data_IF_293540737922
#
_entry.id   IF_293540737922
#
_cell.length_a   1.000
_cell.length_b   1.000
_cell.length_c   1.000
_cell.angle_alpha   90.00
_cell.angle_beta   90.00
_cell.angle_gamma   90.00
#
_symmetry.space_group_name_H-M   'P 1'
#
loop_
_entity.id
_entity.type
_entity.pdbx_description
1 polymer ?
#
# COMPACT_ATOMS: atom_id res chain seq x y z
N UNK A 1 -6.42 -2.27 -22.51
CA UNK A 1 -6.47 -1.28 -21.76
C UNK A 1 -7.68 -0.13 -22.43
N UNK A 2 -8.67 0.49 -21.95
CA UNK A 2 -9.53 1.00 -22.44
C UNK A 2 -9.84 2.69 -21.99
N UNK A 3 -10.35 3.19 -22.22
CA UNK A 3 -10.86 4.78 -22.41
C UNK A 3 -12.00 4.94 -22.10
N UNK A 4 -12.20 5.75 -21.24
CA UNK A 4 -13.60 6.83 -20.81
C UNK A 4 -13.90 7.86 -20.04
N UNK A 5 -14.45 8.76 -20.87
CA UNK A 5 -14.52 9.89 -19.65
C UNK A 5 -13.27 10.25 -19.56
N UNK A 6 -12.20 10.09 -20.29
CA UNK A 6 -11.02 10.90 -20.18
C UNK A 6 -10.16 10.23 -19.19
N UNK A 7 -10.57 9.15 -18.63
CA UNK A 7 -9.45 8.42 -18.01
C UNK A 7 -9.56 7.08 -18.54
N UNK A 8 -8.22 6.47 -18.82
CA UNK A 8 -7.47 5.25 -19.38
C UNK A 8 -7.48 4.57 -18.17
N UNK A 9 -8.28 2.89 -18.75
CA UNK A 9 -8.10 2.19 -17.57
C UNK A 9 -6.96 1.47 -18.26
N UNK A 10 -6.53 0.12 -17.03
CA UNK A 10 -5.66 -0.83 -17.31
C UNK A 10 -6.49 -1.88 -17.22
N UNK A 11 -6.56 -2.79 -17.98
CA UNK A 11 -7.38 -4.07 -17.94
C UNK A 11 -6.24 -5.68 -17.59
N UNK A 12 -6.27 -6.50 -17.40
CA UNK A 12 -5.70 -7.63 -17.35
C UNK A 12 -6.37 -9.19 -17.67
N UNK A 13 -7.14 -9.41 -18.77
CA UNK A 13 -7.12 -10.53 -19.14
C UNK A 13 -8.92 -11.04 -18.69
N UNK A 14 -9.26 -10.00 -18.11
CA UNK A 14 -10.86 -9.97 -17.06
C UNK A 14 -11.43 -8.56 -17.21
N UNK A 15 -12.99 -8.42 -16.82
CA UNK A 15 -13.68 -7.56 -16.60
C UNK A 15 -13.06 -6.32 -15.44
N UNK A 16 -12.03 -6.63 -14.92
CA UNK A 16 -11.29 -5.89 -13.26
C UNK A 16 -10.45 -5.01 -13.80
N UNK A 17 -11.11 -3.88 -13.67
CA UNK A 17 -9.73 -2.62 -13.57
C UNK A 17 -8.50 -2.59 -12.42
N UNK A 18 -7.38 -3.12 -13.31
CA UNK A 18 -6.21 -3.51 -12.20
C UNK A 18 -5.94 -1.82 -12.22
N UNK A 19 -6.08 -0.53 -12.79
CA UNK A 19 -5.54 0.86 -12.34
C UNK A 19 -6.19 1.65 -13.54
N UNK A 20 -6.20 2.87 -12.69
CA UNK A 20 -6.86 4.00 -13.74
C UNK A 20 -5.99 5.69 -13.81
N UNK A 21 -6.22 6.10 -15.04
CA UNK A 21 -5.30 7.41 -14.79
C UNK A 21 -6.04 8.28 -15.84
N UNK A 22 -6.27 9.78 -14.68
CA UNK A 22 -6.87 10.90 -15.36
C UNK A 22 -5.81 11.43 -16.54
N UNK A 23 -6.59 11.40 -17.84
CA UNK A 23 -5.44 11.59 -18.85
C UNK A 23 -5.08 13.42 -18.97
N UNK A 24 -6.07 14.19 -18.54
CA UNK A 24 -5.84 15.55 -17.62
C UNK A 24 -4.79 15.90 -16.40
N UNK A 25 -4.67 14.68 -15.76
CA UNK A 25 -4.22 15.14 -14.53
C UNK A 25 -3.70 13.60 -14.22
N UNK A 26 -2.90 13.13 -14.59
CA UNK A 26 -2.17 11.94 -14.87
C UNK A 26 -1.56 11.72 -12.89
N UNK A 27 -0.99 12.63 -12.33
CA UNK A 27 -0.78 13.02 -10.61
C UNK A 27 -1.90 12.62 -10.09
N UNK A 28 -3.27 12.40 -10.04
CA UNK A 28 -4.59 12.60 -9.19
C UNK A 28 -4.56 11.32 -8.87
N UNK A 29 -4.68 10.73 -8.35
CA UNK A 29 -5.12 9.38 -7.63
C UNK A 29 -6.39 9.54 -7.66
N UNK A 30 -7.37 8.42 -8.76
CA UNK A 30 -8.64 8.57 -9.27
C UNK A 30 -9.34 7.52 -8.74
N UNK A 31 -8.92 6.67 -8.39
CA UNK A 31 -9.22 5.13 -7.41
C UNK A 31 -9.56 5.37 -5.93
N UNK A 32 -10.78 5.30 -5.44
CA UNK A 32 -10.97 5.50 -4.06
C UNK A 32 -10.34 4.38 -3.30
N UNK A 33 -9.58 3.05 -3.39
CA UNK A 33 -8.83 2.32 -2.72
C UNK A 33 -7.49 2.62 -2.37
N UNK A 34 -6.73 3.35 -4.17
CA UNK A 34 -5.63 3.89 -4.06
C UNK A 34 -5.35 5.28 -3.47
N UNK A 35 -6.34 6.16 -3.41
CA UNK A 35 -6.11 7.27 -2.47
C UNK A 35 -5.61 6.33 -0.83
N UNK A 36 -7.10 5.61 -0.27
CA UNK A 36 -6.64 4.77 0.96
C UNK A 36 -5.53 4.58 1.53
N UNK A 37 -5.22 3.81 0.18
CA UNK A 37 -3.70 3.01 0.22
C UNK A 37 -2.62 4.72 0.71
N UNK A 38 -2.71 5.50 0.69
CA UNK A 38 -1.90 6.41 0.97
C UNK A 38 -2.30 7.05 2.40
N UNK A 39 -3.16 6.37 3.26
CA UNK A 39 -3.26 6.90 4.61
C UNK A 39 -2.34 6.50 5.38
N UNK A 40 -1.05 5.95 5.52
CA UNK A 40 0.09 5.69 6.03
C UNK A 40 0.57 7.32 6.16
N UNK A 41 0.13 8.45 5.52
CA UNK A 41 0.48 9.77 5.60
C UNK A 41 0.18 10.22 6.74
N UNK A 42 -0.90 10.09 7.36
CA UNK A 42 -1.41 10.17 8.82
C UNK A 42 -0.38 9.96 9.90
N UNK A 43 0.42 8.64 9.81
CA UNK A 43 1.40 8.67 10.69
C UNK A 43 2.48 9.34 11.20
N UNK A 44 3.05 9.80 9.40
CA UNK A 44 3.70 10.34 9.02
C UNK A 44 4.79 11.68 10.09
N UNK A 45 5.07 12.26 10.34
CA UNK A 45 5.58 13.45 10.89
C UNK A 45 5.44 14.73 9.49
N UNK A 46 4.86 16.46 9.29
CA UNK A 46 4.55 16.43 7.97
C UNK A 46 5.71 17.08 8.33
N UNK A 47 6.76 16.86 8.49
CA UNK A 47 8.42 17.80 8.22
C UNK A 47 8.99 16.97 7.60
N UNK A 48 8.79 15.21 7.73
CA UNK A 48 9.72 14.57 7.41
C UNK A 48 9.02 13.66 6.26
N UNK A 49 7.85 13.74 6.21
CA UNK A 49 6.65 13.21 5.21
C UNK A 49 6.91 12.94 3.81
N UNK A 50 7.89 13.32 3.31
CA UNK A 50 8.50 13.54 1.77
C UNK A 50 9.76 12.68 2.00
N UNK A 51 10.30 12.38 3.23
CA UNK A 51 12.12 11.82 3.10
C UNK A 51 12.29 10.81 3.36
N UNK A 52 12.73 9.99 2.70
CA UNK A 52 13.31 8.99 2.67
C UNK A 52 13.03 7.92 1.32
N UNK A 53 12.29 7.01 1.26
CA UNK A 53 12.05 6.39 0.37
C UNK A 53 10.51 5.28 0.37
N UNK A 54 10.09 5.77 -0.86
CA UNK A 54 8.87 4.79 -0.82
C UNK A 54 8.74 3.89 -2.22
N UNK A 55 8.23 2.29 -1.26
CA UNK A 55 8.46 1.11 -2.19
C UNK A 55 7.30 1.12 -2.23
N UNK A 56 6.47 0.43 -3.78
CA UNK A 56 5.62 -0.26 -4.43
C UNK A 56 5.82 -1.47 -5.17
N UNK A 57 5.13 -2.81 -4.24
CA UNK A 57 5.16 -4.17 -4.64
C UNK A 57 4.09 -4.12 -5.50
N UNK A 58 4.21 -3.89 -6.75
CA UNK A 58 3.21 -3.72 -7.64
C UNK A 58 2.82 -2.78 -8.51
N UNK A 59 3.10 -2.62 -9.71
CA UNK A 59 3.49 -1.80 -10.56
C UNK A 59 1.43 -0.88 -10.76
N UNK A 60 0.44 -1.74 -11.11
CA UNK A 60 -0.57 -1.50 -11.92
C UNK A 60 -0.25 -0.44 -13.00
N UNK A 61 -1.41 0.38 -12.86
CA UNK A 61 -1.45 1.80 -13.78
C UNK A 61 -0.55 2.44 -12.85
N UNK A 62 0.52 2.47 -12.21
CA UNK A 62 1.67 3.53 -11.88
C UNK A 62 1.27 4.77 -11.12
N UNK A 63 -0.29 4.71 -10.34
CA UNK A 63 -0.32 5.46 -10.09
C UNK A 63 0.08 5.79 -8.23
N UNK A 64 0.13 4.98 -7.50
CA UNK A 64 1.04 5.46 -6.21
C UNK A 64 2.21 5.64 -6.79
N UNK A 65 3.19 4.81 -7.55
CA UNK A 65 4.58 5.48 -8.25
C UNK A 65 4.67 6.48 -8.74
N UNK A 66 3.75 7.37 -8.97
CA UNK A 66 3.83 8.33 -9.64
C UNK A 66 3.31 9.81 -8.62
N UNK A 67 2.50 9.18 -7.88
CA UNK A 67 2.20 10.39 -7.12
C UNK A 67 2.85 10.16 -5.80
N UNK A 68 3.58 8.85 -5.42
CA UNK A 68 5.08 9.42 -4.76
C UNK A 68 6.62 9.66 -4.53
N UNK A 69 6.54 9.84 -6.31
CA UNK A 69 7.67 10.36 -7.55
C UNK A 69 7.37 12.01 -7.38
N UNK A 70 6.35 12.44 -7.84
CA UNK A 70 6.13 13.63 -8.46
C UNK A 70 5.36 14.56 -7.60
N UNK A 71 4.53 14.72 -6.66
CA UNK A 71 3.62 14.71 -5.57
C UNK A 71 4.24 14.87 -4.28
N UNK A 72 5.21 13.80 -3.93
CA UNK A 72 5.70 13.78 -2.95
C UNK A 72 7.06 13.92 -2.95
N UNK A 73 7.39 13.96 -4.39
CA UNK A 73 9.52 14.20 -4.67
C UNK A 73 9.71 13.04 -3.73
N UNK A 74 9.07 11.74 -3.34
CA UNK A 74 10.15 10.90 -2.81
C UNK A 74 10.98 9.85 -3.28
N UNK A 75 12.16 9.30 -3.29
CA UNK A 75 12.40 8.23 -3.86
C UNK A 75 11.41 7.17 -3.80
N UNK A 76 11.84 6.72 -5.25
CA UNK A 76 10.36 5.91 -5.16
C UNK A 76 10.80 4.26 -5.96
N UNK A 77 11.01 3.49 -5.75
CA UNK A 77 10.85 2.11 -6.65
C UNK A 77 9.64 1.68 -6.75
N UNK A 78 9.64 1.03 -7.70
CA UNK A 78 8.77 0.16 -8.08
C UNK A 78 8.70 -1.26 -8.58
N UNK A 79 8.28 -2.38 -7.54
CA UNK A 79 8.51 -3.52 -8.29
C UNK A 79 7.71 -4.22 -8.54
N UNK A 80 7.50 -4.74 -10.35
CA UNK A 80 6.54 -5.19 -11.21
C UNK A 80 7.03 -6.56 -11.33
N UNK A 81 6.38 -7.81 -11.33
CA UNK A 81 6.90 -9.29 -12.16
C UNK A 81 6.64 -9.12 -13.48
N UNK A 82 5.55 -8.30 -14.41
CA UNK A 82 4.69 -8.09 -15.55
C UNK A 82 5.57 -7.44 -16.30
N UNK A 83 6.94 -7.49 -17.46
CA UNK A 83 7.23 -6.53 -18.38
C UNK A 83 6.60 -5.48 -19.09
N UNK A 84 5.22 -6.44 -19.52
CA UNK A 84 3.71 -5.57 -20.21
C UNK A 84 3.47 -4.68 -19.36
N UNK A 85 3.31 -4.57 -18.65
CA UNK A 85 3.14 -3.39 -17.13
C UNK A 85 3.69 -2.24 -17.16
N UNK A 86 5.22 -3.01 -16.98
CA UNK A 86 5.94 -1.35 -16.82
C UNK A 86 6.05 -1.29 -18.18
N UNK A 87 6.45 -1.87 -19.55
CA UNK A 87 5.90 -1.16 -20.34
C UNK A 87 4.75 -0.58 -21.37
N UNK A 88 3.64 -0.66 -20.29
CA UNK A 88 2.43 -0.40 -20.87
C UNK A 88 2.61 1.43 -19.75
N UNK A 89 3.52 0.82 -18.72
CA UNK A 89 3.38 2.17 -17.65
C UNK A 89 4.34 3.67 -18.50
N UNK A 90 5.22 2.88 -19.66
CA UNK A 90 6.52 4.25 -19.66
C UNK A 90 5.28 4.55 -21.32
N UNK A 91 4.51 3.46 -21.98
CA UNK A 91 4.04 4.39 -22.90
C UNK A 91 2.80 5.21 -23.05
N UNK A 92 2.24 4.44 -21.92
CA UNK A 92 0.38 5.08 -21.64
C UNK A 92 0.15 5.42 -20.57
N UNK A 93 0.85 5.49 -19.47
CA UNK A 93 0.90 5.95 -18.23
C UNK A 93 1.63 7.41 -17.83
N UNK A 94 2.63 7.32 -18.95
CA UNK A 94 3.58 8.67 -18.00
C UNK A 94 4.28 8.42 -17.33
N UNK A 95 4.70 7.10 -17.15
CA UNK A 95 5.91 6.53 -16.26
C UNK A 95 7.09 6.94 -16.65
N UNK A 96 8.38 7.92 -16.76
CA UNK A 96 9.11 8.79 -17.57
C UNK A 96 10.54 7.24 -17.00
N UNK A 97 11.26 7.42 -18.19
CA UNK A 97 12.38 6.35 -17.62
C UNK A 97 12.51 6.82 -15.99
N UNK A 98 13.77 5.58 -15.51
CA UNK A 98 14.62 5.77 -14.37
C UNK A 98 15.43 6.85 -14.81
N UNK A 99 15.41 7.41 -12.76
CA UNK A 99 16.65 8.69 -13.02
C UNK A 99 16.80 8.86 -11.17
N UNK A 100 17.89 9.69 -10.53
CA UNK A 100 17.70 9.94 -9.03
C UNK A 100 16.75 9.57 -8.32
N UNK A 101 15.19 9.70 -8.64
CA UNK A 101 14.20 9.39 -7.91
C UNK A 101 13.37 8.28 -8.08
N UNK A 102 13.43 7.84 -9.19
CA UNK A 102 12.57 6.35 -9.80
C UNK A 102 13.64 5.41 -9.90
N UNK A 103 13.33 4.02 -9.54
CA UNK A 103 14.03 2.96 -10.25
C UNK A 103 13.01 2.13 -10.17
N UNK A 104 12.47 1.52 -11.25
CA UNK A 104 11.36 0.58 -12.07
C UNK A 104 12.47 -0.81 -12.00
N UNK A 105 11.90 -1.96 -11.00
CA UNK A 105 12.67 -3.34 -10.98
C UNK A 105 11.54 -4.12 -11.94
N UNK A 106 11.83 -4.94 -12.64
CA UNK A 106 10.88 -6.32 -13.37
C UNK A 106 11.83 -7.48 -12.44
N UNK A 107 10.92 -7.54 -11.40
CA UNK A 107 11.22 -8.78 -10.24
C UNK A 107 10.10 -9.30 -9.51
N UNK A 108 10.02 -10.46 -9.30
CA UNK A 108 8.72 -10.84 -7.99
C UNK A 108 9.43 -10.30 -6.88
N UNK A 109 8.28 -9.96 -6.13
CA UNK A 109 7.60 -9.20 -4.90
C UNK A 109 8.68 -9.85 -3.77
N UNK A 110 8.10 -10.90 -3.90
CA UNK A 110 8.46 -12.30 -3.02
C UNK A 110 10.20 -12.02 -2.36
N UNK A 111 10.57 -12.57 -3.82
CA UNK A 111 12.47 -12.46 -4.16
C UNK A 111 12.61 -10.64 -3.38
N UNK A 112 11.91 -9.95 -3.92
CA UNK A 112 12.67 -8.53 -3.97
C UNK A 112 12.78 -8.00 -2.33
N UNK A 113 12.02 -8.68 -1.38
CA UNK A 113 11.64 -8.05 0.18
C UNK A 113 12.42 -9.11 0.78
N UNK A 114 12.58 -10.58 -0.03
CA UNK A 114 13.56 -11.36 1.01
C UNK A 114 15.57 -10.74 0.52
N UNK A 115 15.51 -10.54 -0.33
CA UNK A 115 16.61 -9.61 -0.39
C UNK A 115 17.29 -8.56 0.78
N UNK A 116 18.09 -9.26 1.56
CA UNK A 116 18.80 -8.37 2.87
C UNK A 116 19.09 -7.02 2.50
N UNK A 117 20.05 -6.90 1.01
CA UNK A 117 20.18 -5.37 0.37
C UNK A 117 19.27 -4.62 0.31
N UNK A 118 17.60 -4.93 0.89
CA UNK A 118 16.60 -4.09 0.55
C UNK A 118 16.26 -3.93 2.04
N UNK A 119 16.81 -4.12 2.89
CA UNK A 119 16.37 -3.94 3.89
C UNK A 119 16.54 -2.83 5.24
N UNK A 120 15.73 -2.38 6.07
CA UNK A 120 16.14 -1.27 6.84
C UNK A 120 15.74 0.03 6.14
N UNK A 121 15.33 -0.22 4.86
CA UNK A 121 15.44 1.15 3.77
C UNK A 121 14.47 1.82 3.53
N UNK A 122 13.37 1.44 3.97
CA UNK A 122 12.00 2.12 3.40
C UNK A 122 11.31 2.58 4.07
N UNK A 123 10.78 3.94 3.78
CA UNK A 123 9.99 4.51 5.17
C UNK A 123 8.77 4.11 4.33
N UNK A 124 8.05 3.94 3.78
CA UNK A 124 6.50 2.77 3.01
C UNK A 124 7.35 2.57 2.19
N UNK A 125 6.57 1.11 2.61
CA UNK A 125 5.85 0.05 1.41
C UNK A 125 4.52 0.04 0.91
N UNK A 126 4.32 -0.06 -0.44
CA UNK A 126 2.76 -0.24 -0.54
C UNK A 126 2.47 -1.35 -0.90
N UNK A 127 2.09 -2.75 -0.78
CA UNK A 127 1.27 -3.79 -1.17
C UNK A 127 0.39 -4.03 -2.34
N UNK A 128 0.26 -3.79 -3.41
CA UNK A 128 -0.82 -3.89 -4.12
C UNK A 128 -1.00 -5.07 -5.33
N UNK A 129 -0.56 -6.02 -4.88
CA UNK A 129 -0.46 -7.34 -5.30
C UNK A 129 -1.56 -7.95 -5.87
N UNK A 130 -2.12 -8.88 -6.88
CA UNK A 130 -3.26 -9.29 -7.54
C UNK A 130 -2.62 -10.14 -8.11
N UNK A 131 -3.65 -11.79 -8.59
CA UNK A 131 -3.29 -12.13 -9.71
C UNK A 131 -3.75 -11.78 -11.06
N UNK A 132 -4.06 -12.29 -12.15
CA UNK A 132 -4.98 -12.31 -13.25
C UNK A 132 -6.10 -11.98 -13.41
N UNK A 133 -6.69 -12.94 -12.42
CA UNK A 133 -7.86 -12.95 -12.12
C UNK A 133 -8.49 -11.96 -11.16
N UNK A 134 -7.55 -11.88 -10.11
CA UNK A 134 -8.02 -10.62 -9.04
C UNK A 134 -8.74 -11.94 -8.12
N UNK A 135 -8.61 -12.86 -7.85
CA UNK A 135 -8.86 -14.09 -6.74
C UNK A 135 -8.61 -14.03 -5.46
N UNK A 136 -7.13 -13.66 -5.52
CA UNK A 136 -6.75 -13.46 -4.39
C UNK A 136 -5.78 -12.69 -4.33
N UNK A 137 -4.66 -12.21 -3.17
CA UNK A 137 -3.44 -11.58 -3.05
C UNK A 137 -2.80 -13.06 -3.61
N UNK A 138 -1.37 -12.29 -4.37
CA UNK A 138 -0.53 -13.31 -4.92
C UNK A 138 0.29 -13.74 -3.71
N UNK A 139 0.66 -12.95 -2.73
CA UNK A 139 1.79 -13.35 -1.85
C UNK A 139 1.17 -12.51 -0.70
N UNK A 140 0.10 -13.71 0.50
CA UNK A 140 -0.74 -13.77 1.97
C UNK A 140 -0.24 -14.43 2.60
N UNK A 141 0.97 -14.79 2.68
CA UNK A 141 1.77 -15.49 4.14
C UNK A 141 2.14 -14.93 5.01
N UNK A 142 2.83 -15.11 6.16
CA UNK A 142 3.83 -15.01 7.33
C UNK A 142 5.02 -14.52 6.94
N UNK A 143 6.06 -15.15 6.01
CA UNK A 143 7.02 -15.33 6.09
C UNK A 143 7.33 -13.69 4.66
N UNK A 144 6.23 -13.84 4.09
CA UNK A 144 6.40 -12.39 3.19
C UNK A 144 5.90 -11.15 4.34
N UNK A 145 5.13 -11.42 4.93
CA UNK A 145 4.97 -10.35 5.93
C UNK A 145 6.13 -9.72 6.52
N UNK A 146 6.91 -10.78 6.87
CA UNK A 146 7.95 -10.57 7.88
C UNK A 146 9.51 -10.13 7.01
N UNK A 147 9.69 -10.44 5.85
CA UNK A 147 10.52 -10.02 5.01
C UNK A 147 9.72 -8.42 4.63
N UNK A 148 8.53 -8.07 4.28
CA UNK A 148 8.08 -6.74 4.48
C UNK A 148 8.25 -6.09 5.35
N UNK A 149 8.34 -6.32 6.57
CA UNK A 149 8.81 -5.67 8.45
C UNK A 149 9.93 -5.21 8.25
N UNK A 150 11.20 -6.36 7.62
CA UNK A 150 12.48 -6.10 7.74
C UNK A 150 12.86 -4.96 6.14
N UNK A 151 12.01 -5.31 5.49
CA UNK A 151 12.44 -4.03 4.50
C UNK A 151 12.36 -2.60 4.76
N UNK A 152 11.38 -2.44 6.08
CA UNK A 152 10.67 -1.12 7.14
C UNK A 152 12.46 -0.49 7.34
N UNK A 153 12.04 0.34 7.29
CA UNK A 153 13.17 1.31 7.95
C UNK A 153 12.27 0.97 9.81
N UNK A 154 13.06 1.75 10.52
CA UNK A 154 12.31 2.12 11.97
C UNK A 154 11.21 2.94 11.75
N UNK A 155 10.12 3.01 12.45
CA UNK A 155 9.45 4.27 12.17
C UNK A 155 8.07 3.68 10.85
N UNK A 156 8.90 2.91 10.14
CA UNK A 156 8.57 2.94 8.79
C UNK A 156 6.33 2.34 8.90
N UNK A 157 6.19 2.59 7.56
CA UNK A 157 4.68 2.38 7.40
C UNK A 157 4.37 1.53 5.89
N UNK A 158 3.87 0.24 6.08
CA UNK A 158 3.43 -0.46 5.40
C UNK A 158 1.98 -0.41 4.89
N UNK A 159 1.21 -0.40 4.00
CA UNK A 159 0.34 -0.46 3.25
C UNK A 159 -0.17 -1.61 2.43
N UNK A 160 -1.54 -2.43 2.72
CA UNK A 160 -1.50 -3.37 1.95
C UNK A 160 -2.91 -3.07 1.30
N UNK A 161 -3.44 -3.47 0.23
CA UNK A 161 -4.92 -3.63 -0.69
C UNK A 161 -4.85 -5.18 -0.11
N UNK A 162 -6.06 -5.23 0.47
CA UNK A 162 -6.74 -6.63 0.64
C UNK A 162 -8.53 -6.17 -0.15
N UNK A 163 -8.03 -7.48 -1.76
CA UNK A 163 -9.48 -7.85 -2.04
C UNK A 163 -9.13 -8.37 -2.61
N UNK A 164 -10.44 -9.11 -3.29
CA UNK A 164 -10.82 -10.66 -4.06
C UNK A 164 -11.37 -11.67 -3.31
N UNK A 165 -12.31 -12.30 -4.46
CA UNK A 165 -13.20 -13.21 -4.09
C UNK A 165 -12.99 -14.10 -3.18
N UNK A 166 -11.87 -14.89 -2.49
CA UNK A 166 -11.49 -15.57 -2.14
C UNK A 166 -10.18 -14.76 -1.03
N UNK A 167 -10.35 -13.52 -0.68
CA UNK A 167 -9.49 -12.67 0.40
C UNK A 167 -10.21 -13.31 1.73
N UNK A 168 -9.62 -13.48 2.65
CA UNK A 168 -10.75 -13.86 3.86
C UNK A 168 -9.66 -12.37 4.72
N UNK A 169 -10.03 -11.50 4.53
CA UNK A 169 -9.51 -9.83 5.55
C UNK A 169 -8.91 -10.65 7.03
N UNK A 170 -9.84 -11.19 7.76
CA UNK A 170 -9.78 -11.92 8.56
C UNK A 170 -8.22 -12.74 9.05
N UNK A 171 -8.32 -13.94 8.13
CA UNK A 171 -6.44 -14.39 7.87
C UNK A 171 -5.49 -13.70 7.20
N UNK A 172 -5.48 -12.57 6.28
CA UNK A 172 -5.07 -11.89 6.23
C UNK A 172 -4.10 -10.81 7.28
N UNK A 173 -4.79 -10.29 7.98
CA UNK A 173 -5.02 -9.46 8.98
C UNK A 173 -4.58 -10.20 10.53
N UNK A 174 -4.59 -11.14 10.57
CA UNK A 174 -3.78 -11.90 11.76
C UNK A 174 -2.89 -12.06 11.17
N UNK A 175 -2.08 -12.73 10.07
CA UNK A 175 -0.57 -12.94 9.69
C UNK A 175 -0.52 -11.38 9.96
N UNK A 176 -0.54 -10.35 8.97
CA UNK A 176 -0.25 -9.07 9.39
C UNK A 176 -0.18 -8.66 10.68
N UNK A 177 -0.94 -8.93 11.32
CA UNK A 177 -0.50 -8.92 13.12
C UNK A 177 0.64 -9.61 13.79
N UNK A 178 0.24 -10.84 13.48
CA UNK A 178 1.57 -11.66 14.27
C UNK A 178 2.85 -11.43 13.99
N UNK A 179 3.16 -10.37 13.22
CA UNK A 179 4.61 -10.21 12.33
C UNK A 179 4.50 -8.43 12.84
N UNK A 180 3.54 -8.04 12.64
CA UNK A 180 3.78 -6.49 13.16
C UNK A 180 3.57 -6.19 14.68
N UNK A 181 2.83 -7.17 15.18
CA UNK A 181 2.04 -6.59 16.11
C UNK A 181 0.38 -5.89 16.27
N UNK A 182 -0.58 -6.96 17.25
CA UNK A 182 -1.59 -6.23 17.11
C UNK A 182 -1.81 -4.66 16.89
N UNK A 183 -1.26 -3.73 18.14
CA UNK A 183 -1.31 -2.68 18.21
C UNK A 183 -0.64 -2.01 17.25
N UNK A 184 0.39 -2.32 16.16
CA UNK A 184 0.25 -1.44 15.17
C UNK A 184 0.20 -1.74 14.00
N UNK A 185 -1.38 -2.40 13.83
CA UNK A 185 -2.24 -2.50 12.58
C UNK A 185 -3.73 -2.21 12.88
N UNK A 186 -3.91 -1.37 11.78
CA UNK A 186 -5.25 -0.75 11.30
C UNK A 186 -5.53 -1.04 10.11
N UNK A 187 -7.41 -0.90 10.00
CA UNK A 187 -7.60 -0.88 8.73
C UNK A 187 -8.37 0.23 8.34
N UNK A 188 -8.55 0.13 7.03
CA UNK A 188 -9.79 1.41 6.91
C UNK A 188 -11.27 0.60 6.20
N UNK A 189 -12.33 1.02 6.92
CA UNK A 189 -13.46 0.19 6.41
C UNK A 189 -13.05 0.32 4.94
N UNK A 190 -14.51 -1.12 4.46
CA UNK A 190 -13.92 -1.41 2.79
C UNK A 190 -14.49 -0.34 1.97
N UNK A 191 -14.13 -0.10 0.83
CA UNK A 191 -14.58 0.34 -0.63
C UNK A 191 -15.75 -0.46 -0.59
N UNK A 192 -16.52 0.66 -1.76
CA UNK A 192 -18.36 -0.02 -2.22
C UNK A 192 -18.10 -0.92 -3.19
N UNK A 193 -16.29 -1.08 -3.58
CA UNK A 193 -15.96 -1.98 -4.65
C UNK A 193 -15.59 -3.85 -3.83
N UNK A 194 -15.07 -3.24 -2.62
CA UNK A 194 -15.26 -4.50 -1.58
C UNK A 194 -13.68 -4.17 -1.32
N UNK A 195 -12.45 -3.27 -1.21
CA UNK A 195 -11.41 -2.86 -1.22
C UNK A 195 -11.15 -2.82 0.18
N UNK A 196 -10.18 -3.87 1.23
CA UNK A 196 -10.11 -3.22 2.55
C UNK A 196 -8.48 -3.00 2.23
N UNK A 197 -8.04 -1.87 3.16
CA UNK A 197 -6.88 -1.25 3.18
C UNK A 197 -6.28 -1.48 4.50
N UNK A 198 -5.16 -1.95 4.60
CA UNK A 198 -4.24 -2.76 6.25
C UNK A 198 -3.42 -1.74 5.59
N UNK A 199 -2.82 -0.74 7.32
CA UNK A 199 -2.16 0.25 7.44
C UNK A 199 -1.11 -0.41 8.42
N UNK A 200 -0.02 -0.61 8.85
CA UNK A 200 0.98 -1.72 9.56
C UNK A 200 2.15 -0.77 9.68
N UNK A 201 2.78 -0.65 11.17
CA UNK A 201 3.51 0.19 11.51
C UNK A 201 4.85 -0.53 11.94
N UNK A 202 6.13 0.15 12.09
CA UNK A 202 7.45 -0.87 12.35
C UNK A 202 7.68 0.10 13.31
N UNK A 203 7.22 0.00 14.30
CA UNK A 203 7.58 0.57 15.96
C UNK A 203 6.91 1.81 15.62
N UNK A 204 5.69 2.47 15.55
CA UNK A 204 5.28 3.65 15.32
C UNK A 204 4.75 4.03 16.28
N UNK A 205 4.84 5.31 17.06
CA UNK A 205 3.66 5.98 18.10
C UNK A 205 2.67 6.29 17.19
N UNK A 206 1.28 5.82 17.42
CA UNK A 206 0.87 6.49 17.22
C UNK A 206 0.50 8.35 17.53
N UNK A 207 0.07 9.10 16.82
CA UNK A 207 -0.51 9.93 17.21
C UNK A 207 -1.37 10.78 17.91
N UNK A 208 -1.23 11.45 18.91
CA UNK A 208 -2.97 12.09 19.01
C UNK A 208 -3.54 12.53 18.51
N UNK A 209 -5.24 12.45 18.57
CA UNK A 209 -6.21 12.54 18.04
C UNK A 209 -6.07 13.93 17.43
N UNK A 210 -5.68 15.06 18.01
CA UNK A 210 -5.42 16.89 17.72
C UNK A 210 -4.30 16.33 16.67
N UNK A 211 -3.17 15.95 16.73
CA UNK A 211 -1.97 15.86 15.93
C UNK A 211 -2.91 15.14 14.22
N UNK A 212 -3.36 14.12 14.21
CA UNK A 212 -3.76 13.24 13.27
C UNK A 212 -4.77 14.16 12.09
N UNK A 213 -5.52 15.37 13.06
CA UNK A 213 -6.26 16.27 12.36
C UNK A 213 -6.12 17.08 11.94
N UNK A 214 -4.53 17.88 12.33
CA UNK A 214 -3.67 19.18 11.74
C UNK A 214 -3.17 17.99 10.54
N UNK A 215 -2.77 16.92 10.75
CA UNK A 215 -1.90 16.31 9.46
C UNK A 215 -3.04 15.61 8.68
N UNK A 216 -3.96 15.14 8.98
CA UNK A 216 -5.11 15.44 7.86
C UNK A 216 -5.59 16.76 6.45
N UNK A 217 -5.84 17.41 7.62
CA UNK A 217 -5.85 18.69 6.97
C UNK A 217 -4.61 19.88 6.36
N UNK A 218 -3.33 19.01 6.82
CA UNK A 218 -2.24 19.14 5.99
C UNK A 218 -2.24 18.32 4.58
N UNK A 219 -2.38 17.23 4.73
CA UNK A 219 -2.88 16.19 3.67
C UNK A 219 -3.78 16.96 2.59
N UNK A 220 -5.12 17.39 2.88
CA UNK A 220 -5.61 18.17 2.06
C UNK A 220 -5.58 19.40 1.56
N UNK A 221 -4.97 20.20 1.91
CA UNK A 221 -4.47 21.16 1.85
C UNK A 221 -3.25 21.02 0.07
N UNK A 222 -2.52 20.15 0.98
CA UNK A 222 -1.36 19.96 -0.19
C UNK A 222 -0.99 19.17 -1.58
N UNK A 223 -2.29 18.00 -1.62
CA UNK A 223 -2.19 16.68 -2.10
C UNK A 223 -3.33 16.50 -2.68
N UNK A 224 -4.66 16.88 -2.56
CA UNK A 224 -6.26 16.91 -2.64
C UNK A 224 -6.75 15.62 -2.44
N UNK A 225 -6.09 14.54 -1.29
CA UNK A 225 -6.23 13.39 -0.84
C UNK A 225 -7.65 13.78 0.17
N UNK A 226 -8.52 12.56 1.02
CA UNK A 226 -9.59 13.07 1.31
C UNK A 226 -9.51 12.77 2.88
N UNK A 227 -8.13 13.09 3.44
CA UNK A 227 -7.71 12.40 4.78
C UNK A 227 -8.86 12.85 5.87
N UNK A 228 -9.59 13.82 6.04
CA UNK A 228 -10.11 13.97 7.08
C UNK A 228 -11.46 12.97 7.28
N UNK A 229 -11.49 12.39 5.85
CA UNK A 229 -12.45 11.67 5.85
C UNK A 229 -11.82 10.39 6.49
N UNK A 230 -10.73 9.69 6.11
CA UNK A 230 -10.19 8.64 6.35
C UNK A 230 -10.01 8.49 8.32
N UNK A 231 -10.15 9.30 8.97
CA UNK A 231 -9.55 9.52 10.28
C UNK A 231 -11.19 8.92 10.86
N UNK A 232 -12.27 8.80 10.02
CA UNK A 232 -13.34 8.35 10.21
C UNK A 232 -13.87 7.08 9.56
N UNK A 233 -12.68 6.09 8.88
CA UNK A 233 -12.91 5.59 8.20
C UNK A 233 -11.24 3.92 9.25
N UNK A 234 -10.46 4.92 9.33
CA UNK A 234 -9.37 4.06 10.08
C UNK A 234 -9.60 2.85 11.43
N UNK A 235 -9.93 2.04 11.38
CA UNK A 235 -10.14 1.43 12.89
C UNK A 235 -9.08 0.35 13.13
N UNK A 236 -8.79 0.15 14.74
CA UNK A 236 -8.20 -0.98 14.81
C UNK A 236 -8.33 -2.24 14.45
N UNK A 237 -7.33 -3.20 14.48
CA UNK A 237 -8.28 -4.73 14.32
C UNK A 237 -9.25 -5.06 15.11
N UNK A 238 -10.32 -6.05 14.00
CA UNK A 238 -11.62 -6.20 15.19
C UNK A 238 -11.02 -7.28 16.17
N UNK A 239 -12.24 -7.53 17.00
CA UNK A 239 -11.95 -8.13 18.29
C UNK A 239 -11.76 -9.64 17.58
N UNK A 240 -12.44 -10.23 16.75
CA UNK A 240 -12.53 -11.70 16.48
C UNK A 240 -11.04 -12.09 15.78
N UNK A 241 -10.19 -10.85 15.23
CA UNK A 241 -8.82 -11.01 14.91
C UNK A 241 -7.93 -11.08 16.03
N UNK A 242 -8.16 -10.09 16.70
CA UNK A 242 -7.63 -10.22 18.44
C UNK A 242 -7.71 -11.52 19.51
N UNK A 243 -8.64 -11.85 19.29
CA UNK A 243 -8.64 -13.50 20.05
C UNK A 243 -8.16 -14.66 19.11
N UNK A 244 -8.24 -14.39 17.93
CA UNK A 244 -7.69 -15.48 17.04
C UNK A 244 -6.19 -15.38 17.26
N UNK A 245 -5.28 -13.96 17.52
CA UNK A 245 -3.80 -14.05 18.10
C UNK A 245 -3.72 -14.74 18.92
N UNK A 246 -4.86 -14.48 20.16
CA UNK A 246 -4.17 -14.90 21.75
C UNK A 246 -4.66 -16.43 21.59
N UNK A 247 -5.73 -17.09 20.66
CA UNK A 247 -5.96 -18.27 20.86
C UNK A 247 -4.33 -19.19 20.54
N UNK A 248 -4.09 -18.43 19.11
CA UNK A 248 -2.59 -19.26 18.64
C UNK A 248 -1.72 -18.69 19.46
N UNK A 249 -1.49 -17.67 20.29
CA UNK A 249 -0.79 -18.03 21.54
C UNK A 249 -0.51 -18.89 22.51
N UNK A 250 -1.72 -18.95 23.13
CA UNK A 250 -2.34 -19.87 24.14
C UNK A 250 -1.99 -21.50 23.79
N UNK A 251 -1.27 -21.57 22.61
CA UNK A 251 -1.31 -23.34 22.31
C UNK A 251 0.35 -23.31 21.89
N UNK A 252 1.36 -22.40 21.18
CA UNK A 252 2.66 -22.67 21.69
C UNK A 252 2.87 -22.20 23.16
N UNK A 253 2.26 -22.39 23.45
CA UNK A 253 3.18 -22.26 25.36
C UNK A 253 2.93 -23.12 26.30
N UNK A 254 1.85 -24.32 25.60
CA UNK A 254 1.53 -25.71 25.93
C UNK A 254 2.44 -26.72 25.29
N UNK A 255 3.60 -26.43 24.57
CA UNK A 255 4.70 -27.05 24.12
C UNK A 255 5.92 -26.74 24.69
#
# INVERSE_FOLDING_TARGET
>A
MSEFDGVRFLHLDSIWVQGAMRLKKPEKLELEYVQRMMAWLLWRDTREMTQGQAVQLGLGAGALTRFCRKQLKMKTTAVEINPTVISANRHWFHLPDDDERLRVVNEDAGAWVADAANWGNAQVLNVDLYDHEAAAPVLDDEAFYADCHRVLADGGLMTVNLFGRSASFTRSATRIAKVFGSDQVWHLTPTREGNTIVVAGRGVAVPEREVLEQRAAHIEARHDLPATKWLKLVRPLPMNVIHQLQAAAAVDTDE
#
